data_IF_017079843663
#
_entry.id   IF_017079843663
#
_cell.length_a   1.000
_cell.length_b   1.000
_cell.length_c   1.000
_cell.angle_alpha   90.00
_cell.angle_beta   90.00
_cell.angle_gamma   90.00
#
_symmetry.space_group_name_H-M   'P 1'
#
loop_
_entity.id
_entity.type
_entity.pdbx_description
1 polymer ?
#
# COMPACT_ATOMS: atom_id res chain seq x y z
N UNK A 1 -4.15 -25.75 55.16
CA UNK A 1 -5.00 -24.56 55.02
C UNK A 1 -4.05 -24.24 53.67
N UNK A 2 -3.88 -24.53 52.47
CA UNK A 2 -4.69 -23.76 51.90
C UNK A 2 -3.39 -22.47 51.07
N UNK A 3 -2.66 -22.79 49.74
CA UNK A 3 -3.59 -22.94 48.26
C UNK A 3 -2.42 -23.10 47.06
N UNK A 4 -3.24 -24.11 46.43
CA UNK A 4 -2.29 -24.08 44.73
C UNK A 4 -2.04 -22.83 44.19
N UNK A 5 -1.39 -23.40 42.90
CA UNK A 5 -1.78 -22.57 41.77
C UNK A 5 0.05 -22.02 41.57
N UNK A 6 -0.05 -23.32 40.00
CA UNK A 6 1.27 -23.07 39.26
C UNK A 6 1.09 -21.72 38.78
N UNK A 7 2.15 -20.65 38.50
CA UNK A 7 1.96 -19.70 37.55
C UNK A 7 2.87 -20.89 35.81
N UNK A 8 2.28 -21.30 34.94
CA UNK A 8 2.53 -21.76 33.88
C UNK A 8 2.91 -20.37 33.18
N UNK A 9 4.13 -19.78 32.64
CA UNK A 9 4.01 -18.97 31.74
C UNK A 9 3.56 -19.15 30.38
N UNK A 10 2.50 -18.09 30.30
CA UNK A 10 1.94 -18.21 29.14
C UNK A 10 2.15 -18.50 27.68
N UNK A 11 1.39 -19.63 27.64
CA UNK A 11 1.48 -20.12 25.85
C UNK A 11 0.94 -19.10 25.03
N UNK A 12 1.33 -19.24 23.57
CA UNK A 12 0.69 -18.04 22.76
C UNK A 12 0.48 -16.13 22.71
N UNK A 13 1.53 -15.76 21.80
CA UNK A 13 1.42 -15.46 20.52
C UNK A 13 2.82 -16.21 20.32
N UNK A 14 2.48 -16.71 19.19
CA UNK A 14 3.22 -17.08 17.91
C UNK A 14 3.10 -15.62 17.36
N UNK A 15 4.36 -15.11 17.14
CA UNK A 15 4.40 -14.06 16.43
C UNK A 15 4.44 -14.64 15.07
N UNK A 16 3.12 -14.47 14.52
CA UNK A 16 2.95 -14.28 13.18
C UNK A 16 3.63 -12.90 12.34
N UNK A 17 4.63 -13.29 12.17
CA UNK A 17 5.25 -12.82 11.22
C UNK A 17 4.78 -13.07 9.59
N UNK A 18 3.42 -12.06 9.86
CA UNK A 18 2.71 -11.86 8.48
C UNK A 18 3.66 -11.61 7.41
N UNK A 19 4.23 -12.75 6.76
CA UNK A 19 5.36 -12.74 5.86
C UNK A 19 4.80 -11.51 4.77
N UNK A 20 5.22 -10.78 4.40
CA UNK A 20 4.77 -9.67 3.47
C UNK A 20 5.07 -10.56 2.05
N UNK A 21 3.72 -10.72 1.76
CA UNK A 21 2.94 -11.30 0.58
C UNK A 21 4.37 -11.32 -0.48
N UNK A 22 4.80 -12.38 -1.36
CA UNK A 22 5.86 -12.22 -2.49
C UNK A 22 4.60 -12.67 -3.55
N UNK A 23 4.62 -11.11 -4.41
CA UNK A 23 4.28 -10.56 -5.53
C UNK A 23 5.46 -11.14 -6.89
N UNK A 24 6.39 -11.40 -6.21
CA UNK A 24 7.46 -11.51 -7.75
C UNK A 24 7.18 -12.25 -8.82
N UNK A 25 6.59 -13.13 -8.42
CA UNK A 25 6.12 -14.59 -9.69
C UNK A 25 4.76 -13.82 -10.87
N UNK A 26 4.19 -13.12 -10.05
CA UNK A 26 3.16 -12.42 -10.83
C UNK A 26 3.21 -11.53 -11.86
N UNK A 27 3.57 -12.18 -12.98
CA UNK A 27 4.06 -11.30 -14.48
C UNK A 27 2.94 -10.96 -15.01
N UNK A 28 1.58 -11.62 -15.40
CA UNK A 28 0.55 -11.66 -16.25
C UNK A 28 -0.63 -10.98 -15.32
N UNK A 29 -1.61 -10.18 -16.44
CA UNK A 29 -2.67 -10.16 -16.10
C UNK A 29 -3.86 -11.06 -15.45
N UNK A 30 -3.68 -12.41 -16.06
CA UNK A 30 -4.41 -13.57 -15.42
C UNK A 30 -4.30 -14.25 -14.65
N UNK A 31 -2.75 -13.90 -13.83
CA UNK A 31 -2.16 -13.89 -12.39
C UNK A 31 -2.96 -13.52 -11.39
N UNK A 32 -2.85 -12.10 -11.72
CA UNK A 32 -3.33 -10.84 -11.35
C UNK A 32 -4.39 -10.92 -10.90
N UNK A 33 -5.17 -11.25 -11.83
CA UNK A 33 -6.96 -11.72 -11.58
C UNK A 33 -7.37 -12.68 -10.68
N UNK A 34 -6.41 -13.57 -10.94
CA UNK A 34 -6.61 -14.82 -10.28
C UNK A 34 -6.93 -14.51 -8.34
N UNK A 35 -5.64 -13.94 -8.34
CA UNK A 35 -5.29 -13.60 -6.99
C UNK A 35 -6.13 -12.76 -5.95
N UNK A 36 -6.58 -11.79 -7.05
CA UNK A 36 -8.25 -10.60 -6.57
C UNK A 36 -9.07 -11.40 -6.59
N UNK A 37 -9.46 -12.76 -7.12
CA UNK A 37 -10.61 -13.61 -6.79
C UNK A 37 -11.07 -14.37 -5.56
N UNK A 38 -9.13 -14.78 -5.05
CA UNK A 38 -8.77 -14.68 -4.20
C UNK A 38 -8.89 -14.36 -2.91
N UNK A 39 -8.99 -12.84 -3.06
CA UNK A 39 -8.88 -11.83 -2.30
C UNK A 39 -7.17 -11.26 -1.67
N UNK A 40 -6.59 -11.50 -2.32
CA UNK A 40 -4.90 -11.68 -2.01
C UNK A 40 -4.33 -10.12 -2.86
N UNK A 41 -5.52 -9.95 -3.84
CA UNK A 41 -5.01 -8.51 -4.53
C UNK A 41 -6.36 -8.18 -4.72
N UNK A 42 -6.22 -6.47 -5.03
CA UNK A 42 -7.66 -5.70 -5.12
C UNK A 42 -6.99 -5.36 -6.54
N UNK A 43 -7.67 -4.77 -7.87
CA UNK A 43 -7.56 -4.31 -8.70
C UNK A 43 -8.48 -2.95 -8.33
N UNK A 44 -7.16 -1.64 -8.78
CA UNK A 44 -7.35 -0.29 -9.06
C UNK A 44 -7.31 0.15 -10.00
N UNK A 45 -8.48 1.45 -9.68
CA UNK A 45 -8.30 2.61 -10.84
C UNK A 45 -6.92 3.26 -11.25
N UNK A 46 -6.28 3.60 -12.02
CA UNK A 46 -5.36 4.01 -12.48
C UNK A 46 -4.73 5.11 -11.86
N UNK A 47 -3.46 5.36 -11.38
CA UNK A 47 -3.28 6.02 -10.27
C UNK A 47 -3.09 7.88 -11.15
N UNK A 48 -3.50 8.52 -10.11
CA UNK A 48 -3.63 9.97 -10.80
C UNK A 48 -1.90 10.59 -10.96
N UNK A 49 -1.95 10.69 -12.41
CA UNK A 49 -0.24 11.00 -12.99
C UNK A 49 0.53 9.67 -13.32
N UNK A 50 0.37 8.35 -13.30
CA UNK A 50 0.58 7.56 -13.15
C UNK A 50 0.08 6.38 -14.61
N UNK A 51 0.23 5.83 -14.84
CA UNK A 51 -0.50 4.59 -15.99
C UNK A 51 -1.65 4.88 -16.42
N UNK A 52 -2.07 4.81 -17.35
CA UNK A 52 -4.14 4.24 -17.44
C UNK A 52 -4.53 3.60 -17.23
N UNK A 53 -3.43 2.34 -16.93
CA UNK A 53 -4.15 0.95 -16.93
C UNK A 53 -4.21 0.60 -15.34
N UNK A 54 -4.91 -0.48 -15.39
CA UNK A 54 -5.83 -1.30 -14.27
C UNK A 54 -4.30 -1.49 -13.39
N UNK A 55 -3.92 -0.98 -12.19
CA UNK A 55 -2.90 -1.40 -11.22
C UNK A 55 -3.94 -3.11 -10.20
N UNK A 56 -2.85 -3.35 -9.78
CA UNK A 56 -2.90 -4.14 -8.94
C UNK A 56 -2.37 -4.00 -7.26
N UNK A 57 -2.71 -4.19 -6.28
CA UNK A 57 -2.51 -4.18 -5.14
C UNK A 57 -2.47 -5.01 -3.97
N UNK A 58 -1.94 -4.88 -3.00
CA UNK A 58 -1.95 -6.06 -1.86
C UNK A 58 -3.38 -4.94 -1.16
N UNK A 59 -4.64 -5.55 -0.32
CA UNK A 59 -5.88 -4.94 0.15
C UNK A 59 -5.28 -4.06 0.98
N UNK A 60 -4.46 -4.38 1.71
CA UNK A 60 -3.45 -3.58 2.88
C UNK A 60 -2.82 -2.10 2.56
N UNK A 61 -1.99 -2.54 0.78
CA UNK A 61 -1.63 -1.65 0.34
C UNK A 61 -2.54 -0.69 -0.13
N UNK A 62 -3.71 -0.88 -0.43
CA UNK A 62 -5.05 -0.32 -1.24
C UNK A 62 -6.02 0.61 -0.33
N UNK A 63 -6.26 -0.20 0.78
CA UNK A 63 -6.12 0.62 2.05
C UNK A 63 -5.01 2.01 2.85
N UNK A 64 -4.27 1.70 2.50
CA UNK A 64 -3.20 2.79 2.93
C UNK A 64 -3.16 3.99 1.38
N UNK A 65 -3.56 3.40 0.80
CA UNK A 65 -3.68 4.97 -0.71
C UNK A 65 -4.71 4.87 -0.72
N UNK A 66 -5.62 4.82 -0.31
CA UNK A 66 -6.70 5.75 0.11
C UNK A 66 -6.87 6.26 1.25
N UNK A 67 -6.50 6.14 2.06
CA UNK A 67 -6.23 7.09 3.33
C UNK A 67 -5.28 8.05 2.57
N UNK A 68 -4.02 7.89 2.23
CA UNK A 68 -3.17 8.47 1.77
C UNK A 68 -3.86 9.97 0.38
N UNK A 69 -4.47 9.33 -0.53
CA UNK A 69 -5.22 10.12 -1.44
C UNK A 69 -6.49 10.55 -0.69
N UNK A 70 -7.12 10.69 0.21
CA UNK A 70 -8.41 11.11 1.00
C UNK A 70 -7.68 12.41 1.97
N UNK A 71 -6.16 11.76 2.43
CA UNK A 71 -5.65 13.36 2.94
C UNK A 71 -5.26 14.19 2.01
N UNK A 72 -4.70 13.70 1.22
CA UNK A 72 -3.62 14.97 0.88
C UNK A 72 -5.19 15.59 -0.51
N UNK A 73 -6.29 15.20 -0.78
CA UNK A 73 -7.75 15.32 -1.22
C UNK A 73 -7.93 16.66 -0.48
N UNK A 74 -7.73 16.66 1.44
CA UNK A 74 -7.85 17.75 1.93
C UNK A 74 -6.93 18.94 1.85
N UNK A 75 -5.39 18.29 1.82
CA UNK A 75 -4.71 19.04 1.56
C UNK A 75 -4.85 20.01 0.18
N UNK A 76 -5.52 19.64 -0.40
CA UNK A 76 -5.87 20.63 -2.53
C UNK A 76 -7.06 21.29 -1.67
N UNK A 77 -8.02 20.69 -1.31
CA UNK A 77 -9.07 21.81 -0.70
C UNK A 77 -8.77 22.93 -0.49
N UNK A 78 -7.58 23.19 0.63
CA UNK A 78 -7.08 24.06 1.53
C UNK A 78 -5.96 24.86 0.40
N UNK A 79 -5.55 24.67 -0.69
CA UNK A 79 -4.38 25.03 -1.12
C UNK A 79 -3.37 24.99 -0.96
N UNK A 80 -2.79 23.71 0.11
CA UNK A 80 -1.72 23.66 0.34
C UNK A 80 -0.90 22.80 -1.09
N UNK A 81 -2.01 21.85 -1.79
CA UNK A 81 -0.92 21.09 -3.13
C UNK A 81 -1.83 21.69 -4.12
N UNK A 82 -1.72 21.88 -5.39
CA UNK A 82 -2.12 21.78 -6.56
C UNK A 82 -1.83 20.75 -7.71
N UNK A 83 -0.77 19.73 -7.57
CA UNK A 83 -0.33 18.56 -8.47
C UNK A 83 0.13 17.20 -7.08
N UNK A 84 -0.30 16.71 -7.46
CA UNK A 84 -0.16 15.17 -6.69
C UNK A 84 -0.09 14.18 -8.17
N UNK A 85 1.59 13.28 -7.83
CA UNK A 85 1.83 11.96 -8.50
C UNK A 85 1.54 11.17 -7.72
N UNK A 86 1.39 10.10 -8.29
CA UNK A 86 1.58 8.44 -7.98
C UNK A 86 2.42 7.81 -8.60
N UNK A 87 3.22 7.07 -7.91
CA UNK A 87 4.54 6.47 -9.13
C UNK A 87 4.51 5.15 -8.55
N UNK A 88 3.89 3.88 -9.12
CA UNK A 88 4.34 2.61 -8.60
C UNK A 88 5.97 2.30 -9.16
N UNK A 89 6.65 1.92 -8.08
CA UNK A 89 7.88 0.78 -8.35
C UNK A 89 7.37 -0.57 -8.59
N UNK A 90 7.72 -0.77 -9.87
CA UNK A 90 8.34 -2.57 -9.74
C UNK A 90 9.30 -3.21 -9.31
N UNK A 91 9.42 -4.36 -9.37
CA UNK A 91 10.67 -5.54 -9.36
C UNK A 91 10.37 -6.28 -10.74
N UNK A 92 11.55 -6.47 -10.98
CA UNK A 92 11.61 -7.77 -11.82
C UNK A 92 10.90 -6.93 -12.66
N UNK A 93 10.08 -8.73 -13.41
CA UNK A 93 9.04 -8.67 -14.48
C UNK A 93 7.31 -8.62 -13.60
N UNK A 94 7.56 -8.36 -12.63
CA UNK A 94 5.70 -8.33 -12.16
C UNK A 94 5.23 -6.83 -12.07
N UNK A 95 4.01 -7.45 -12.19
CA UNK A 95 2.90 -6.14 -12.51
C UNK A 95 2.44 -6.05 -11.14
N UNK A 96 2.86 -6.52 -10.09
CA UNK A 96 2.60 -5.96 -9.55
C UNK A 96 3.83 -4.98 -8.33
N UNK A 97 3.59 -3.76 -7.93
CA UNK A 97 4.28 -2.64 -7.49
C UNK A 97 4.83 -3.49 -6.27
N UNK A 98 5.94 -2.98 -5.80
CA UNK A 98 6.73 -3.22 -4.53
C UNK A 98 6.61 -2.47 -3.39
N UNK A 99 6.18 -1.13 -4.04
CA UNK A 99 5.92 0.23 -3.35
C UNK A 99 5.40 1.05 -4.57
N UNK A 100 4.80 1.72 -3.31
CA UNK A 100 3.99 3.29 -3.76
C UNK A 100 4.55 4.60 -3.60
N UNK A 101 4.67 5.47 -4.55
CA UNK A 101 5.45 6.96 -4.08
C UNK A 101 4.47 7.62 -4.45
N UNK A 102 4.50 8.61 -3.38
CA UNK A 102 3.62 9.68 -3.90
C UNK A 102 4.23 11.18 -3.63
N UNK A 103 4.11 11.83 -4.30
CA UNK A 103 4.66 13.51 -4.76
C UNK A 103 3.79 13.99 -4.81
N UNK A 104 3.38 15.03 -3.68
CA UNK A 104 2.56 16.69 -4.10
C UNK A 104 3.36 17.70 -3.64
N UNK A 105 2.65 18.83 -4.38
CA UNK A 105 3.72 19.94 -4.29
C UNK A 105 2.18 20.94 -4.77
N UNK A 106 3.15 22.42 -4.44
CA UNK A 106 1.94 23.56 -4.73
C UNK A 106 3.10 24.50 -5.99
N UNK A 107 2.25 24.88 -7.15
CA UNK A 107 2.70 25.41 -8.25
C UNK A 107 3.37 26.77 -7.80
N UNK A 108 2.91 27.54 -6.75
CA UNK A 108 3.40 28.78 -6.59
C UNK A 108 5.37 28.25 -6.07
N UNK A 109 5.54 27.52 -5.84
CA UNK A 109 6.93 27.33 -4.70
C UNK A 109 6.80 28.11 -3.83
N UNK A 110 7.51 27.74 -2.31
CA UNK A 110 7.78 28.07 -1.26
C UNK A 110 8.24 27.07 0.00
N UNK A 111 7.90 25.96 -0.20
CA UNK A 111 7.74 24.84 0.53
C UNK A 111 8.47 23.76 -0.70
N UNK A 112 8.65 23.01 0.69
CA UNK A 112 9.10 21.01 0.01
C UNK A 112 8.42 20.25 -0.14
N UNK A 113 8.81 19.56 -1.32
CA UNK A 113 7.62 18.87 -1.68
C UNK A 113 7.01 17.65 -0.86
N UNK A 114 5.74 17.21 -0.54
CA UNK A 114 5.47 16.32 0.54
C UNK A 114 6.03 14.72 -0.36
N UNK A 115 6.37 13.87 -0.15
CA UNK A 115 6.73 12.90 -0.28
C UNK A 115 6.59 11.84 0.88
N UNK A 116 6.05 10.67 0.23
CA UNK A 116 5.80 9.60 1.02
C UNK A 116 5.61 8.24 0.73
N UNK A 117 5.73 6.76 0.97
CA UNK A 117 5.93 5.86 0.35
C UNK A 117 4.92 4.77 1.16
N UNK A 118 4.80 3.89 0.67
CA UNK A 118 4.00 3.18 0.87
C UNK A 118 4.52 1.84 0.48
N UNK A 119 5.09 0.55 1.03
CA UNK A 119 5.50 -0.43 1.06
C UNK A 119 4.42 -1.48 0.51
N UNK A 120 4.59 -2.20 -0.55
CA UNK A 120 3.46 -3.25 -0.90
C UNK A 120 4.01 -4.61 -0.70
N UNK A 121 5.22 -4.84 -0.85
CA UNK A 121 5.84 -5.98 -0.61
C UNK A 121 7.30 -6.33 -0.77
#
# INVERSE_FOLDING_TARGET
MLLFGGLAPAAVAQERIARTPDFSAVTTDAMARRLVREGQLVAIRPFPGGPDDIGYLSPAAEAARRHFIGMLGRFAEQDLIDSLEVLPEYRGESIVPVRLRFRADHSRGGGAPFEAVVEIW
#
